data_IF_242116976390
#
_entry.id   IF_242116976390
#
_cell.length_a   1.000
_cell.length_b   1.000
_cell.length_c   1.000
_cell.angle_alpha   90.00
_cell.angle_beta   90.00
_cell.angle_gamma   90.00
#
_symmetry.space_group_name_H-M   'P 1'
#
loop_
_entity.id
_entity.type
_entity.pdbx_description
1 polymer ?
#
# COMPACT_ATOMS: atom_id res chain seq x y z
N UNK A 1 9.46 -36.76 -2.20
CA UNK A 1 10.49 -35.48 -2.35
C UNK A 1 9.62 -34.35 -3.37
N UNK A 2 8.84 -33.44 -3.27
CA UNK A 2 8.40 -33.33 -4.81
C UNK A 2 8.05 -31.68 -4.30
N UNK A 3 9.06 -31.03 -4.69
CA UNK A 3 8.37 -28.95 -4.76
C UNK A 3 8.47 -28.87 -5.80
N UNK A 4 6.49 -28.26 -5.81
CA UNK A 4 6.44 -27.67 -7.48
C UNK A 4 6.86 -26.42 -7.57
N UNK A 5 7.89 -25.76 -8.15
CA UNK A 5 8.09 -24.62 -8.60
C UNK A 5 7.18 -23.01 -8.06
N UNK A 6 8.39 -22.45 -7.88
CA UNK A 6 8.47 -20.95 -7.62
C UNK A 6 8.25 -20.63 -9.07
N UNK A 7 6.84 -20.20 -9.57
CA UNK A 7 6.36 -19.42 -10.87
C UNK A 7 6.91 -18.33 -10.90
N UNK A 8 7.65 -17.72 -11.60
CA UNK A 8 8.46 -16.11 -11.92
C UNK A 8 6.94 -15.39 -11.81
N UNK A 9 6.84 -14.16 -11.69
CA UNK A 9 5.60 -13.30 -11.86
C UNK A 9 5.72 -12.44 -13.06
N UNK A 10 5.98 -13.45 -14.19
CA UNK A 10 6.08 -12.75 -15.72
C UNK A 10 4.64 -12.27 -16.17
N UNK A 11 3.88 -11.20 -16.01
CA UNK A 11 2.93 -10.14 -16.25
C UNK A 11 2.86 -9.04 -15.26
N UNK A 12 2.71 -7.72 -16.30
CA UNK A 12 2.15 -6.72 -15.61
C UNK A 12 1.16 -6.78 -15.11
N UNK A 13 0.23 -7.55 -15.38
CA UNK A 13 -1.21 -7.87 -14.85
C UNK A 13 -1.57 -8.52 -13.49
N UNK A 14 -0.24 -8.98 -12.92
CA UNK A 14 -0.12 -9.97 -11.52
C UNK A 14 0.18 -8.49 -10.72
N UNK A 15 0.97 -8.07 -11.13
CA UNK A 15 1.78 -6.83 -9.93
C UNK A 15 0.53 -5.55 -9.89
N UNK A 16 -0.26 -5.47 -11.07
CA UNK A 16 -1.75 -4.44 -10.81
C UNK A 16 -2.28 -5.22 -9.64
N UNK A 17 -2.59 -6.46 -10.17
CA UNK A 17 -3.30 -7.22 -9.27
C UNK A 17 -3.14 -7.07 -7.84
N UNK A 18 -1.64 -7.42 -7.30
CA UNK A 18 -0.66 -7.19 -5.95
C UNK A 18 -0.72 -5.89 -5.25
N UNK A 19 -0.49 -4.81 -6.55
CA UNK A 19 -0.90 -3.43 -5.93
C UNK A 19 -2.16 -3.28 -5.25
N UNK A 20 -3.45 -3.43 -6.32
CA UNK A 20 -4.81 -3.37 -5.57
C UNK A 20 -4.90 -4.53 -4.08
N UNK A 21 -4.43 -5.61 -4.03
CA UNK A 21 -4.52 -6.39 -2.57
C UNK A 21 -3.70 -5.48 -1.72
N UNK A 22 -2.14 -5.26 -1.95
CA UNK A 22 -1.38 -4.23 -1.30
C UNK A 22 -2.37 -2.83 -0.66
N UNK A 23 -3.15 -2.20 -1.07
CA UNK A 23 -3.65 -0.91 -1.01
C UNK A 23 -5.11 -1.46 -0.42
N UNK A 24 -5.84 -2.42 -0.31
CA UNK A 24 -6.66 -2.78 0.51
C UNK A 24 -6.55 -3.07 1.49
N UNK A 25 -4.92 -3.93 1.74
CA UNK A 25 -4.81 -4.50 3.15
C UNK A 25 -4.29 -2.68 3.92
N UNK A 26 -3.36 -2.09 3.36
CA UNK A 26 -3.41 -1.28 3.84
C UNK A 26 -4.32 -0.20 4.07
N UNK A 27 -5.40 0.10 3.38
CA UNK A 27 -6.28 1.26 3.40
C UNK A 27 -6.71 0.37 4.59
N UNK A 28 -7.58 -1.05 5.20
CA UNK A 28 -7.57 -1.12 6.28
C UNK A 28 -6.87 -1.76 7.36
N UNK A 29 -5.93 -1.20 7.53
CA UNK A 29 -4.65 -1.68 8.70
C UNK A 29 -4.94 -0.37 9.70
N UNK A 30 -4.68 -0.56 10.81
CA UNK A 30 -5.10 0.20 12.24
C UNK A 30 -3.90 1.74 12.06
N UNK A 31 -3.00 1.03 11.67
CA UNK A 31 -1.68 2.37 11.18
C UNK A 31 -2.22 3.40 10.16
N UNK A 32 -2.92 3.17 8.68
CA UNK A 32 -3.40 3.88 8.02
C UNK A 32 -4.52 4.60 8.29
N UNK A 33 -5.07 4.26 9.19
CA UNK A 33 -6.60 4.48 9.50
C UNK A 33 -6.37 5.66 10.64
N UNK A 34 -5.37 5.54 11.71
CA UNK A 34 -5.02 6.57 12.29
C UNK A 34 -4.28 7.33 11.99
N UNK A 35 -3.17 7.45 11.18
CA UNK A 35 -2.38 8.55 9.72
C UNK A 35 -3.58 9.09 9.39
N UNK A 36 -4.66 8.64 8.73
CA UNK A 36 -5.74 9.05 7.54
C UNK A 36 -6.08 9.85 8.74
N UNK A 37 -6.91 10.09 10.14
CA UNK A 37 -7.21 10.93 10.98
C UNK A 37 -6.12 11.87 11.44
N UNK A 38 -4.71 11.64 11.07
CA UNK A 38 -4.39 12.95 11.36
C UNK A 38 -3.97 13.60 10.05
N UNK A 39 -4.60 13.51 8.75
CA UNK A 39 -4.07 13.74 7.78
C UNK A 39 -4.73 15.32 7.53
N UNK A 40 -5.14 16.52 6.97
CA UNK A 40 -6.15 17.27 6.34
C UNK A 40 -6.95 17.19 6.04
N UNK A 41 -8.24 17.12 6.57
CA UNK A 41 -9.45 17.20 5.46
C UNK A 41 -9.46 17.22 4.06
N UNK A 42 -9.02 18.62 3.52
CA UNK A 42 -8.45 18.92 2.39
C UNK A 42 -7.84 17.91 1.53
N UNK A 43 -6.69 17.67 2.12
CA UNK A 43 -5.73 16.61 1.13
C UNK A 43 -6.82 15.27 1.38
N UNK A 44 -7.54 14.54 2.55
CA UNK A 44 -8.29 13.58 2.02
C UNK A 44 -9.72 13.38 1.31
N UNK A 45 -9.74 14.81 0.81
CA UNK A 45 -11.52 15.08 0.13
C UNK A 45 -10.48 15.27 -1.20
N UNK A 46 -9.59 15.47 -1.58
CA UNK A 46 -8.94 15.72 -2.73
C UNK A 46 -8.05 14.86 -3.58
N UNK A 47 -7.77 13.93 -2.26
CA UNK A 47 -6.53 12.85 -2.83
C UNK A 47 -7.10 11.61 -2.79
N UNK A 48 -7.31 10.60 -4.08
CA UNK A 48 -7.69 9.51 -4.04
C UNK A 48 -6.76 8.10 -3.20
N UNK A 49 -7.55 6.82 -3.25
CA UNK A 49 -6.91 6.08 -2.04
C UNK A 49 -5.29 5.96 -2.18
N UNK A 50 -4.82 5.68 -3.55
CA UNK A 50 -3.69 5.19 -4.34
C UNK A 50 -2.98 6.00 -3.82
N UNK A 51 -2.57 7.40 -4.03
CA UNK A 51 -1.96 8.46 -3.70
C UNK A 51 -1.78 8.90 -1.90
N UNK A 52 -2.51 8.31 -1.44
CA UNK A 52 -2.90 8.33 0.04
C UNK A 52 -1.83 7.33 0.56
N UNK A 53 -1.98 5.79 0.23
CA UNK A 53 -1.24 4.34 0.37
C UNK A 53 0.26 4.69 0.05
N UNK A 54 0.58 5.47 -1.33
CA UNK A 54 2.01 5.82 -1.45
C UNK A 54 2.36 7.31 -0.57
N UNK A 55 1.92 7.70 0.55
CA UNK A 55 2.56 8.88 0.76
C UNK A 55 2.45 8.53 2.19
N UNK A 56 1.46 7.78 2.92
CA UNK A 56 1.75 7.12 4.22
C UNK A 56 2.83 5.93 4.33
N UNK A 57 3.09 5.08 2.97
CA UNK A 57 4.43 4.58 2.50
C UNK A 57 5.37 5.27 2.71
N UNK A 58 5.59 5.95 1.97
CA UNK A 58 6.80 6.52 2.20
C UNK A 58 6.80 7.27 3.58
N UNK A 59 6.41 7.99 4.26
CA UNK A 59 6.52 8.17 5.67
C UNK A 59 6.92 7.27 6.64
N UNK A 60 6.25 5.89 6.82
CA UNK A 60 6.84 5.23 7.47
C UNK A 60 7.81 4.85 6.82
N UNK A 61 8.32 4.27 5.08
CA UNK A 61 9.61 4.18 5.61
C UNK A 61 10.93 5.18 5.59
N UNK A 62 10.17 6.50 5.66
CA UNK A 62 11.47 7.65 6.74
C UNK A 62 11.62 7.39 7.17
N UNK A 63 10.52 7.15 8.61
CA UNK A 63 10.73 6.57 9.62
C UNK A 63 11.35 5.54 10.34
N UNK A 64 11.59 4.41 9.47
CA UNK A 64 12.59 3.03 9.81
C UNK A 64 14.00 3.36 8.95
N UNK A 65 13.95 4.24 7.93
CA UNK A 65 15.49 4.77 7.74
C UNK A 65 16.42 5.39 8.51
N UNK A 66 16.31 5.40 9.89
CA UNK A 66 17.26 6.23 10.73
C UNK A 66 17.97 5.13 11.63
#
# INVERSE_FOLDING_TARGET
>A
MARPSSTPPSSSSDSAELWQNLKSAIANSSGFRSWRSEQPADLLETTPLDPLVRLYLRETLETLAY
#
